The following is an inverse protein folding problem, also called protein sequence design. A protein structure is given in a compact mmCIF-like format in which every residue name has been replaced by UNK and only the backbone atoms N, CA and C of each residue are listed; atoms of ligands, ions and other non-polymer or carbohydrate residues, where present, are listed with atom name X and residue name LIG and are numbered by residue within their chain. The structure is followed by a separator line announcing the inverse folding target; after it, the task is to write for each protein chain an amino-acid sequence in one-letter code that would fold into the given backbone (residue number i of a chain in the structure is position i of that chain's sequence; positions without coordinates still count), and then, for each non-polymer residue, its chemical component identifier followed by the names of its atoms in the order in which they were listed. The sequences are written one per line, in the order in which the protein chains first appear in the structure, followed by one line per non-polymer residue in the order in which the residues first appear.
data_IF_148594629823
#
_entry.id   IF_148594629823
#
_cell.length_a   1.000
_cell.length_b   1.000
_cell.length_c   1.000
_cell.angle_alpha   90.00
_cell.angle_beta   90.00
_cell.angle_gamma   90.00
#
_symmetry.space_group_name_H-M   'P 1'
#
loop_
_entity.id
_entity.type
_entity.pdbx_description
1 polymer ?
#
# COMPACT_ATOMS: atom_id res chain seq x y z
N UNK A 1 64.66 -26.33 -5.20
CA UNK A 1 63.75 -25.06 -3.91
C UNK A 1 63.52 -23.62 -4.98
N UNK A 2 61.73 -23.55 -4.85
CA UNK A 2 60.81 -22.57 -4.52
C UNK A 2 59.51 -22.85 -4.82
N UNK A 3 58.90 -22.17 -3.83
CA UNK A 3 57.42 -22.85 -3.25
C UNK A 3 56.53 -21.58 -3.80
N UNK A 4 55.31 -21.99 -3.59
CA UNK A 4 53.89 -21.24 -3.61
C UNK A 4 53.13 -21.24 -5.27
N UNK A 5 51.95 -20.83 -5.01
CA UNK A 5 50.83 -20.49 -4.44
C UNK A 5 49.47 -21.95 -3.61
N UNK A 6 49.20 -21.69 -2.95
CA UNK A 6 48.07 -22.51 -2.26
C UNK A 6 46.64 -21.60 -2.39
N UNK A 7 46.00 -22.41 -3.21
CA UNK A 7 44.54 -21.56 -2.93
C UNK A 7 43.71 -21.67 -1.62
N UNK A 8 43.07 -20.84 -0.93
CA UNK A 8 42.52 -20.96 0.38
C UNK A 8 40.91 -21.68 -0.25
N UNK A 9 40.82 -22.35 0.71
CA UNK A 9 38.96 -23.08 1.00
C UNK A 9 38.19 -22.11 0.74
N UNK A 10 36.79 -22.40 0.54
CA UNK A 10 35.87 -21.80 0.79
C UNK A 10 35.44 -21.12 2.12
N UNK A 11 35.37 -20.30 2.47
CA UNK A 11 34.36 -19.76 3.67
C UNK A 11 32.90 -20.48 3.90
N UNK A 12 32.53 -21.55 4.54
CA UNK A 12 31.34 -22.29 5.23
C UNK A 12 30.27 -21.02 5.56
N UNK A 13 29.31 -21.64 4.88
CA UNK A 13 27.87 -20.46 4.94
C UNK A 13 27.17 -21.39 6.11
N UNK A 14 27.89 -20.89 7.80
CA UNK A 14 27.21 -20.93 8.68
C UNK A 14 25.90 -20.09 9.01
N UNK A 15 24.84 -20.72 8.36
CA UNK A 15 23.78 -19.76 8.74
C UNK A 15 23.36 -20.19 10.14
N UNK A 16 23.59 -19.08 10.81
CA UNK A 16 23.57 -19.54 11.75
C UNK A 16 22.14 -18.77 12.20
N UNK A 17 21.06 -20.32 13.08
CA UNK A 17 19.98 -20.01 13.50
C UNK A 17 19.86 -19.26 14.68
N UNK A 18 19.05 -17.88 14.31
CA UNK A 18 18.68 -16.61 14.97
C UNK A 18 17.74 -16.84 15.64
N UNK A 19 17.37 -17.14 17.14
CA UNK A 19 16.10 -16.92 17.83
C UNK A 19 14.91 -15.82 17.66
N UNK A 20 13.78 -16.49 17.42
CA UNK A 20 12.56 -15.78 17.36
C UNK A 20 12.35 -15.33 18.76
N UNK A 21 11.97 -14.02 18.62
CA UNK A 21 11.41 -12.72 20.00
C UNK A 21 11.56 -11.66 19.67
N UNK A 22 10.21 -10.82 19.68
CA UNK A 22 10.26 -9.29 19.29
C UNK A 22 9.84 -8.82 18.38
N UNK A 23 8.82 -9.35 17.30
CA UNK A 23 7.98 -8.55 16.59
C UNK A 23 6.76 -8.19 17.21
N UNK A 24 6.83 -6.83 16.56
CA UNK A 24 5.70 -5.63 16.79
C UNK A 24 4.57 -6.52 16.36
N UNK A 25 3.20 -6.79 17.26
CA UNK A 25 2.31 -8.22 16.52
C UNK A 25 1.44 -6.67 16.23
N UNK A 26 1.44 -6.62 14.57
CA UNK A 26 -0.02 -6.28 13.50
C UNK A 26 -0.72 -7.41 14.14
N UNK A 27 -1.30 -7.39 14.89
CA UNK A 27 -3.13 -7.81 14.48
C UNK A 27 -3.51 -7.32 13.11
N UNK A 28 -3.17 -8.40 12.11
CA UNK A 28 -3.73 -8.35 10.85
C UNK A 28 -5.46 -8.99 11.61
N UNK A 29 -6.59 -8.43 11.76
CA UNK A 29 -7.66 -9.19 11.76
C UNK A 29 -7.66 -9.77 10.58
N UNK A 30 -8.05 -11.46 10.41
CA UNK A 30 -8.02 -11.76 9.37
C UNK A 30 -9.77 -11.90 9.06
N UNK A 31 -9.82 -10.97 8.49
CA UNK A 31 -11.16 -10.53 7.72
C UNK A 31 -11.00 -11.96 6.61
N UNK A 32 -12.00 -13.20 6.63
CA UNK A 32 -12.19 -14.39 6.24
C UNK A 32 -11.93 -14.32 4.81
N UNK A 33 -11.07 -14.79 3.67
CA UNK A 33 -10.41 -14.91 2.60
C UNK A 33 -11.67 -14.46 1.32
N UNK A 34 -11.66 -13.50 0.49
CA UNK A 34 -11.73 -13.48 -0.85
C UNK A 34 -13.09 -13.38 -1.06
N UNK A 35 -14.39 -12.72 -0.25
CA UNK A 35 -15.02 -11.30 -0.70
C UNK A 35 -14.71 -10.09 -0.35
N UNK A 36 -14.46 -9.12 -1.17
CA UNK A 36 -14.31 -7.33 -0.87
C UNK A 36 -15.37 -7.46 -0.26
N UNK A 37 -15.19 -6.23 0.84
CA UNK A 37 -16.29 -5.95 1.64
C UNK A 37 -16.93 -4.64 1.00
N UNK A 38 -18.65 -4.35 0.49
CA UNK A 38 -18.62 -2.98 0.17
C UNK A 38 -18.41 -2.23 1.10
N UNK A 39 -17.13 -1.30 0.33
CA UNK A 39 -17.05 -0.05 0.98
C UNK A 39 -17.82 1.46 0.25
N UNK A 40 -18.15 2.58 0.92
CA UNK A 40 -18.77 3.87 0.44
C UNK A 40 -17.68 4.46 0.24
N UNK A 41 -17.84 5.66 -1.00
CA UNK A 41 -16.81 6.73 -0.86
C UNK A 41 -17.36 7.81 0.03
N UNK A 42 -16.77 8.46 1.19
CA UNK A 42 -17.12 9.15 2.23
C UNK A 42 -16.80 10.68 1.54
N UNK A 43 -15.17 10.48 1.62
CA UNK A 43 -14.46 11.33 0.88
C UNK A 43 -13.52 11.04 -0.37
N UNK A 44 -13.80 12.50 -1.02
CA UNK A 44 -12.58 12.55 -2.22
C UNK A 44 -12.31 14.23 -2.44
N UNK A 45 -11.18 14.23 -2.63
CA UNK A 45 -10.45 15.66 -2.92
C UNK A 45 -8.74 15.74 -3.98
N UNK A 46 -9.11 16.63 -4.90
CA UNK A 46 -7.92 16.45 -5.23
C UNK A 46 -6.45 16.87 -4.57
N UNK A 47 -5.13 16.15 -4.68
CA UNK A 47 -4.24 16.16 -3.77
C UNK A 47 -3.57 17.16 -4.91
N UNK A 48 -2.91 17.14 -5.86
CA UNK A 48 -2.65 17.92 -7.17
C UNK A 48 -3.68 17.73 -8.83
N UNK A 49 -2.81 18.25 -9.35
CA UNK A 49 -3.59 18.08 -10.46
C UNK A 49 -3.90 16.86 -11.28
N UNK A 50 -2.74 15.72 -11.15
CA UNK A 50 -3.25 14.39 -11.16
C UNK A 50 -2.86 13.74 -10.38
N UNK A 51 -3.47 13.59 -9.06
CA UNK A 51 -3.19 12.91 -8.30
C UNK A 51 -4.76 13.49 -7.34
N UNK A 52 -5.49 12.43 -7.26
CA UNK A 52 -6.68 12.35 -5.91
C UNK A 52 -6.70 11.53 -4.62
N UNK A 53 -7.09 11.51 -3.52
CA UNK A 53 -7.50 11.03 -2.81
C UNK A 53 -8.96 10.67 -2.47
N UNK A 54 -8.76 9.41 -2.58
CA UNK A 54 -9.95 8.93 -2.28
C UNK A 54 -10.43 8.06 -0.48
N UNK A 55 -11.06 8.66 -0.09
CA UNK A 55 -11.81 7.99 1.22
C UNK A 55 -12.72 6.92 1.40
N UNK A 56 -12.64 5.44 1.93
CA UNK A 56 -13.18 4.54 1.77
C UNK A 56 -14.34 4.30 3.23
N UNK A 57 -15.14 4.33 3.32
CA UNK A 57 -15.55 3.57 4.81
C UNK A 57 -16.83 2.40 4.60
N UNK A 58 -17.14 1.89 5.68
CA UNK A 58 -18.40 0.78 5.55
C UNK A 58 -19.41 1.88 5.61
N UNK A 59 -20.19 1.26 4.89
CA UNK A 59 -21.81 1.96 5.22
C UNK A 59 -22.66 2.08 6.56
N UNK A 60 -21.90 1.37 7.44
CA UNK A 60 -22.56 0.59 8.62
C UNK A 60 -21.89 2.30 9.82
N UNK A 61 -20.65 2.76 9.16
CA UNK A 61 -19.70 3.49 10.29
C UNK A 61 -18.97 2.55 11.18
N UNK A 62 -18.78 1.29 10.98
CA UNK A 62 -18.15 0.40 11.41
C UNK A 62 -16.63 0.51 11.34
N UNK A 63 -15.46 -0.03 12.40
CA UNK A 63 -14.21 -0.18 12.48
C UNK A 63 -14.26 -0.70 11.30
N UNK A 64 -12.66 -0.70 10.37
CA UNK A 64 -12.17 -1.51 9.67
C UNK A 64 -10.98 -2.49 9.84
N UNK A 65 -10.97 -3.30 9.04
CA UNK A 65 -9.31 -4.27 9.64
C UNK A 65 -8.10 -3.34 10.17
N UNK A 66 -7.20 -3.63 10.64
CA UNK A 66 -6.33 -2.58 10.52
C UNK A 66 -4.91 -3.39 10.03
N UNK A 67 -4.06 -2.74 9.16
CA UNK A 67 -3.19 -2.63 8.21
C UNK A 67 -1.72 -1.90 8.89
N UNK A 68 -1.08 -3.16 8.04
CA UNK A 68 0.56 -2.38 8.12
C UNK A 68 0.87 -1.43 7.43
N UNK A 69 1.85 -0.35 7.81
CA UNK A 69 2.73 0.62 6.69
C UNK A 69 2.96 -0.68 5.61
N UNK A 70 2.53 0.16 4.20
CA UNK A 70 2.84 -0.38 3.05
C UNK A 70 2.26 -1.14 2.85
N UNK A 71 0.85 -1.55 3.04
CA UNK A 71 -0.21 -2.26 2.39
C UNK A 71 -1.15 -1.81 1.62
N UNK A 72 -1.66 -2.43 0.55
CA UNK A 72 -2.71 -1.97 -0.11
C UNK A 72 -3.77 -2.30 -0.29
N UNK A 73 -4.79 -2.35 -1.01
CA UNK A 73 -6.20 -3.02 -1.20
C UNK A 73 -6.53 -2.94 -2.99
N UNK A 74 -7.22 -4.15 -3.13
CA UNK A 74 -7.56 -4.38 -4.24
C UNK A 74 -9.12 -3.52 -4.26
N UNK A 75 -9.56 -2.46 -5.57
CA UNK A 75 -10.64 -2.40 -5.72
C UNK A 75 -11.29 -2.85 -7.17
N UNK A 76 -12.24 -2.99 -7.00
CA UNK A 76 -13.04 -3.67 -8.53
C UNK A 76 -13.72 -2.64 -9.11
N UNK A 77 -13.14 -2.33 -10.42
CA UNK A 77 -13.49 -1.50 -11.16
C UNK A 77 -14.32 -1.76 -12.29
N UNK A 78 -15.51 -1.04 -12.91
CA UNK A 78 -16.30 -1.59 -13.42
C UNK A 78 -16.53 -0.20 -15.21
N UNK A 79 -15.37 0.20 -15.43
CA UNK A 79 -15.57 0.51 -16.66
C UNK A 79 -15.19 0.27 -17.90
N UNK A 80 -16.44 -0.47 -18.61
CA UNK A 80 -16.77 -0.95 -19.55
C UNK A 80 -16.19 -2.92 -19.16
N UNK A 81 -15.30 -2.85 -18.61
CA UNK A 81 -14.79 -4.05 -18.24
C UNK A 81 -14.38 -4.42 -17.08
N UNK A 82 -15.37 -5.65 -16.63
CA UNK A 82 -14.83 -5.99 -14.50
C UNK A 82 -13.00 -6.16 -14.48
N UNK A 83 -11.97 -5.22 -14.20
CA UNK A 83 -10.91 -5.24 -14.05
C UNK A 83 -11.11 -4.84 -12.50
N UNK A 84 -9.73 -5.40 -11.77
CA UNK A 84 -9.60 -4.92 -10.30
C UNK A 84 -7.69 -4.45 -10.05
N UNK A 85 -7.53 -3.32 -9.52
CA UNK A 85 -6.27 -2.69 -9.48
C UNK A 85 -6.00 -2.24 -8.09
N UNK A 86 -4.84 -2.49 -7.41
CA UNK A 86 -4.33 -2.26 -6.09
C UNK A 86 -4.01 -1.28 -6.50
N UNK A 87 -4.03 -0.18 -4.90
CA UNK A 87 -3.69 0.95 -4.57
C UNK A 87 -3.47 0.82 -2.83
N UNK A 88 -2.19 1.54 -2.79
CA UNK A 88 -1.47 1.98 -1.37
C UNK A 88 -2.52 2.58 -0.55
N UNK A 89 -2.61 2.06 0.71
CA UNK A 89 -2.83 2.97 1.87
C UNK A 89 -2.19 3.63 2.27
N UNK A 90 -2.93 5.08 2.73
CA UNK A 90 -2.20 6.16 3.05
C UNK A 90 -2.30 6.99 3.94
N UNK A 91 -3.33 6.50 4.78
CA UNK A 91 -3.81 6.77 6.50
C UNK A 91 -3.39 5.46 7.50
N UNK A 92 -4.16 7.00 8.68
CA UNK A 92 -3.86 5.55 9.80
C UNK A 92 -4.18 4.31 9.69
N UNK A 93 -3.35 3.43 10.40
CA UNK A 93 -3.44 1.97 10.22
C UNK A 93 -4.17 1.02 11.61
N UNK A 94 -4.17 1.63 12.17
CA UNK A 94 -4.65 1.06 13.08
C UNK A 94 -6.15 1.68 13.63
N UNK A 95 -7.30 0.43 13.59
CA UNK A 95 -8.27 0.13 13.76
C UNK A 95 -9.45 2.02 12.76
N UNK A 96 -8.72 1.80 11.97
CA UNK A 96 -9.36 2.75 10.84
C UNK A 96 -10.53 2.97 11.00
N UNK A 97 -11.60 3.66 10.68
CA UNK A 97 -13.00 4.12 10.98
C UNK A 97 -13.34 4.57 9.10
N UNK A 98 -11.86 4.91 8.17
CA UNK A 98 -11.72 4.71 6.66
C UNK A 98 -10.47 4.39 6.52
N UNK A 99 -10.21 3.75 4.84
CA UNK A 99 -9.21 3.54 4.51
C UNK A 99 -9.07 4.88 3.15
N UNK A 100 -7.67 5.29 3.47
CA UNK A 100 -7.53 6.48 2.39
C UNK A 100 -6.67 5.58 1.53
N UNK A 101 -7.27 5.80 0.04
CA UNK A 101 -6.01 5.51 -1.08
C UNK A 101 -5.39 6.67 -2.16
N UNK A 102 -4.43 6.65 -2.64
CA UNK A 102 -4.15 7.38 -3.11
C UNK A 102 -4.14 7.02 -4.98
N UNK A 103 -4.61 8.01 -5.72
CA UNK A 103 -4.88 7.43 -7.17
C UNK A 103 -4.20 8.70 -7.97
N UNK A 104 -3.51 7.87 -9.04
CA UNK A 104 -3.01 8.84 -9.91
C UNK A 104 -3.98 8.90 -11.41
N UNK A 105 -4.31 10.23 -11.39
CA UNK A 105 -5.37 10.67 -12.80
C UNK A 105 -4.11 10.08 -14.07
N UNK A 106 -4.66 9.23 -14.67
CA UNK A 106 -4.08 8.89 -16.15
C UNK A 106 -5.13 9.45 -17.65
N UNK A 107 -4.80 10.60 -18.12
CA UNK A 107 -5.34 10.49 -19.45
C UNK A 107 -4.99 9.44 -20.32
N UNK A 108 -5.51 8.50 -20.46
CA UNK A 108 -5.48 7.54 -21.68
C UNK A 108 -5.45 5.77 -21.26
N UNK A 109 -5.37 6.08 -20.17
CA UNK A 109 -4.95 4.61 -19.42
C UNK A 109 -6.76 3.97 -19.71
N UNK A 110 -6.00 2.05 -19.74
CA UNK A 110 -7.16 1.31 -20.32
C UNK A 110 -7.91 0.54 -19.16
N UNK A 111 -7.97 1.02 -17.47
CA UNK A 111 -8.21 0.16 -16.37
C UNK A 111 -8.70 1.23 -15.09
N UNK A 112 -8.40 0.87 -13.96
CA UNK A 112 -9.12 1.21 -12.89
C UNK A 112 -8.55 2.70 -12.89
N UNK A 113 -7.07 2.96 -13.44
CA UNK A 113 -6.44 4.18 -12.63
C UNK A 113 -6.93 5.40 -13.26
N UNK A 114 -7.82 5.34 -14.36
CA UNK A 114 -8.62 6.21 -15.20
C UNK A 114 -10.13 6.36 -14.48
N UNK A 115 -10.74 5.21 -14.11
CA UNK A 115 -12.47 5.09 -13.68
C UNK A 115 -12.19 5.43 -12.16
N UNK A 116 -11.26 4.93 -11.39
CA UNK A 116 -11.50 5.56 -10.00
C UNK A 116 -11.37 7.02 -9.41
N UNK A 117 -10.53 7.67 -10.17
CA UNK A 117 -10.60 9.55 -9.62
C UNK A 117 -11.99 9.84 -10.06
N UNK A 118 -13.05 9.44 -11.05
CA UNK A 118 -14.32 10.03 -11.45
C UNK A 118 -15.21 9.66 -10.09
N UNK A 119 -15.25 8.73 -9.62
CA UNK A 119 -15.73 7.93 -9.16
C UNK A 119 -16.93 9.37 -8.00
N UNK A 120 -17.77 9.47 -7.96
CA UNK A 120 -18.40 10.43 -7.03
C UNK A 120 -18.18 9.91 -5.46
N UNK A 121 -18.32 10.97 -4.21
CA UNK A 121 -19.16 10.49 -3.01
C UNK A 121 -20.41 9.95 -3.01
N UNK A 122 -20.22 8.83 -2.11
CA UNK A 122 -21.77 8.16 -1.65
C UNK A 122 -21.73 7.50 -3.13
N UNK A 123 -20.55 6.22 -3.85
CA UNK A 123 -20.31 5.28 -4.52
C UNK A 123 -20.54 4.17 -3.85
N UNK A 124 -21.01 2.84 -3.72
CA UNK A 124 -20.18 1.53 -3.49
C UNK A 124 -19.26 1.12 -4.39
N UNK A 125 -18.12 0.47 -3.89
CA UNK A 125 -16.92 0.08 -4.33
C UNK A 125 -16.69 -1.63 -3.46
N UNK A 126 -16.37 -2.25 -3.83
CA UNK A 126 -16.26 -3.96 -3.76
C UNK A 126 -14.37 -3.73 -3.62
N UNK A 127 -13.97 -3.84 -2.28
CA UNK A 127 -12.49 -3.70 -1.64
C UNK A 127 -11.95 -4.48 -0.98
N UNK A 128 -11.10 -5.11 -1.08
CA UNK A 128 -10.57 -6.06 -1.08
C UNK A 128 -9.69 -5.74 0.69
N UNK A 129 -9.44 -7.32 1.43
CA UNK A 129 -8.86 -6.74 2.39
C UNK A 129 -7.75 -6.01 2.32
N UNK A 130 -7.20 -5.24 3.42
CA UNK A 130 -5.51 -5.16 3.16
C UNK A 130 -4.53 -6.36 2.77
N UNK A 131 -3.63 -6.48 1.81
CA UNK A 131 -2.55 -7.04 2.13
C UNK A 131 -1.09 -6.10 1.83
N UNK A 132 -0.38 -6.45 2.60
CA UNK A 132 1.03 -6.43 2.51
C UNK A 132 1.94 -6.92 2.36
N UNK A 133 3.03 -6.59 1.44
CA UNK A 133 4.10 -7.18 0.64
C UNK A 133 5.29 -6.31 1.29
N UNK A 134 4.98 -5.10 1.20
CA UNK A 134 6.61 -4.27 2.15
C UNK A 134 5.94 -3.66 3.07
N UNK A 135 5.93 -4.63 4.24
CA UNK A 135 5.66 -4.29 5.84
C UNK A 135 7.22 -4.20 6.03
N UNK A 136 7.75 -2.84 6.77
CA UNK A 136 8.78 -2.77 7.27
C UNK A 136 9.13 -4.04 8.15
N UNK A 137 10.33 -4.32 8.00
CA UNK A 137 10.93 -5.51 9.26
C UNK A 137 11.52 -4.38 10.18
N UNK A 138 10.48 -4.34 11.41
CA UNK A 138 11.62 -3.46 12.67
C UNK A 138 13.16 -4.26 12.59
N UNK A 139 13.71 -3.03 12.29
CA UNK A 139 15.10 -3.17 12.68
C UNK A 139 15.57 -2.05 13.53
N UNK A 140 16.69 -1.90 13.99
CA UNK A 140 16.60 -1.16 15.08
C UNK A 140 17.59 0.31 14.63
N UNK A 141 17.56 -0.19 13.23
CA UNK A 141 18.35 1.20 12.59
C UNK A 141 17.55 2.20 11.70
N UNK A 142 18.29 3.33 11.77
CA UNK A 142 17.23 4.22 10.68
C UNK A 142 16.90 3.70 9.28
N UNK A 143 15.64 4.20 8.73
CA UNK A 143 15.05 3.71 7.74
C UNK A 143 15.30 5.27 7.04
N UNK A 144 16.11 5.00 6.15
CA UNK A 144 15.88 6.76 5.27
C UNK A 144 15.25 6.71 4.36
N UNK A 145 13.82 6.84 4.47
CA UNK A 145 12.87 7.33 2.92
C UNK A 145 13.95 8.75 2.25
N UNK A 146 13.89 8.63 1.27
CA UNK A 146 14.49 9.71 0.24
C UNK A 146 13.16 11.11 0.77
N UNK A 147 13.04 12.15 0.93
CA UNK A 147 12.48 13.46 1.00
C UNK A 147 12.48 13.20 -0.56
N UNK A 148 11.43 13.19 -1.00
CA UNK A 148 10.94 13.75 -2.37
C UNK A 148 11.08 15.18 -2.93
N UNK A 149 12.10 15.66 -3.46
CA UNK A 149 12.59 17.58 -3.64
C UNK A 149 11.02 17.49 -3.93
N UNK A 150 10.71 18.97 -3.44
CA UNK A 150 9.52 19.20 -3.21
C UNK A 150 9.93 20.49 -4.77
N UNK A 151 9.78 19.99 -5.82
CA UNK A 151 10.08 20.50 -7.37
C UNK A 151 8.68 21.15 -7.15
N UNK A 152 8.65 22.72 -6.35
CA UNK A 152 7.93 23.81 -7.09
C UNK A 152 8.67 24.60 -7.92
N UNK A 153 8.21 24.04 -9.15
CA UNK A 153 8.47 25.29 -10.20
C UNK A 153 7.00 25.94 -9.97
N UNK A 154 7.58 27.22 -9.08
CA UNK A 154 7.01 28.74 -9.00
C UNK A 154 7.03 28.68 -10.84
N UNK A 155 5.69 28.60 -11.55
CA UNK A 155 4.92 29.93 -12.65
C UNK A 155 4.88 31.02 -12.55
N UNK A 156 6.02 31.44 -12.41
CA UNK A 156 5.91 33.09 -12.09
C UNK A 156 5.94 33.81 -13.91
N UNK A 157 4.69 34.19 -14.38
CA UNK A 157 4.24 34.57 -15.32
C UNK A 157 5.40 34.62 -16.82
#
# INVERSE_FOLDING_TARGET
MCAGRRRPPSRGAAAQRLSRRHAGRWRVSAARPERGSALTVVGARMLSPTVRQIDLARPDGAVLPSYAPGSHVTVECRDGRRSTNSYSLTGPGRAPTSYSISVRVECGGRGGSRWLPRVPVGTRLRVGTPRGEFAPFPTRGVICSSRAADDRLELDL
#
